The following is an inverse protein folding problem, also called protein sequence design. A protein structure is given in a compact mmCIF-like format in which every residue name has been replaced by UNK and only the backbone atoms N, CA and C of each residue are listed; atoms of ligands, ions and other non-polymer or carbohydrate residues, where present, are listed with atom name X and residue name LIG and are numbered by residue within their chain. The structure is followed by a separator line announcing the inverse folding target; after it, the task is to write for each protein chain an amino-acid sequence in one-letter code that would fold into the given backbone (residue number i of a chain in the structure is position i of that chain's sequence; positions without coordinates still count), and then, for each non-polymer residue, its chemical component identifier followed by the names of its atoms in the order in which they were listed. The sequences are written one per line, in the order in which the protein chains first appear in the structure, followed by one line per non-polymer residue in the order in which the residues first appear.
data_IF_888399754226
#
_entry.id   IF_888399754226
#
_cell.length_a   1.000
_cell.length_b   1.000
_cell.length_c   1.000
_cell.angle_alpha   90.00
_cell.angle_beta   90.00
_cell.angle_gamma   90.00
#
_symmetry.space_group_name_H-M   'P 1'
#
loop_
_entity.id
_entity.type
_entity.pdbx_description
1 polymer ?
#
# COMPACT_ATOMS: atom_id res chain seq x y z
N UNK A 1 -21.22 63.54 -48.25
CA UNK A 1 -22.42 62.70 -48.02
C UNK A 1 -21.72 61.73 -46.75
N UNK A 2 -22.13 62.13 -45.46
CA UNK A 2 -21.53 61.01 -44.37
C UNK A 2 -22.09 59.25 -44.60
N UNK A 3 -20.73 58.34 -44.44
CA UNK A 3 -21.65 57.42 -43.51
C UNK A 3 -20.61 56.83 -42.33
N UNK A 4 -21.26 56.95 -41.37
CA UNK A 4 -20.71 56.80 -40.58
C UNK A 4 -20.73 55.39 -40.31
N UNK A 5 -19.86 54.06 -39.82
CA UNK A 5 -19.97 53.03 -39.73
C UNK A 5 -19.13 52.56 -37.87
N UNK A 6 -20.19 52.68 -37.26
CA UNK A 6 -19.83 52.51 -35.79
C UNK A 6 -19.14 50.85 -35.75
N UNK A 7 -18.50 50.64 -35.92
CA UNK A 7 -17.41 49.30 -35.48
C UNK A 7 -16.94 48.59 -34.12
N UNK A 8 -17.09 50.19 -32.91
CA UNK A 8 -16.51 49.93 -31.56
C UNK A 8 -17.25 49.87 -30.76
N UNK A 9 -18.73 49.57 -31.03
CA UNK A 9 -19.89 49.33 -29.95
C UNK A 9 -20.26 47.83 -30.12
N UNK A 10 -19.66 46.66 -30.28
CA UNK A 10 -20.23 45.27 -30.40
C UNK A 10 -19.54 44.54 -29.41
N UNK A 11 -18.12 44.69 -28.92
CA UNK A 11 -17.40 43.64 -27.97
C UNK A 11 -17.23 44.10 -26.34
N UNK A 12 -18.51 45.23 -26.16
CA UNK A 12 -18.06 45.48 -24.50
C UNK A 12 -19.80 44.67 -24.05
N UNK A 13 -20.17 43.30 -24.45
CA UNK A 13 -20.72 42.30 -23.35
C UNK A 13 -20.47 41.36 -23.94
N UNK A 14 -19.02 40.84 -23.21
CA UNK A 14 -18.74 39.44 -22.24
C UNK A 14 -20.00 39.47 -21.37
N UNK A 15 -20.64 38.73 -21.35
CA UNK A 15 -21.87 37.66 -20.82
C UNK A 15 -20.84 37.04 -19.71
N UNK A 16 -21.38 37.39 -18.66
CA UNK A 16 -20.84 36.76 -17.38
C UNK A 16 -21.24 35.22 -17.22
N UNK A 17 -21.05 34.50 -18.21
CA UNK A 17 -21.44 33.27 -18.20
C UNK A 17 -20.44 32.11 -17.19
N UNK A 18 -21.51 31.99 -16.24
CA UNK A 18 -20.80 31.14 -14.92
C UNK A 18 -20.21 29.69 -15.96
N UNK A 19 -18.49 29.99 -15.87
CA UNK A 19 -18.05 28.72 -15.86
C UNK A 19 -18.00 27.30 -15.34
N UNK A 20 -18.50 26.52 -15.99
CA UNK A 20 -18.75 25.00 -15.36
C UNK A 20 -17.29 24.21 -14.19
N UNK A 21 -17.72 23.54 -13.85
CA UNK A 21 -16.67 22.97 -12.77
C UNK A 21 -15.89 22.40 -13.74
N UNK A 22 -16.14 21.77 -14.97
CA UNK A 22 -14.97 21.31 -15.79
C UNK A 22 -14.43 22.51 -16.09
N UNK A 23 -14.72 23.25 -16.97
CA UNK A 23 -13.72 24.31 -17.14
C UNK A 23 -12.85 25.12 -16.25
N UNK A 24 -13.28 25.11 -14.94
CA UNK A 24 -12.83 26.09 -13.69
C UNK A 24 -11.18 24.77 -13.57
N UNK A 25 -11.53 23.42 -13.35
CA UNK A 25 -10.79 22.96 -13.23
C UNK A 25 -9.40 22.73 -14.77
N UNK A 26 -10.13 22.48 -15.93
CA UNK A 26 -9.28 22.91 -16.85
C UNK A 26 -8.03 23.76 -16.91
N UNK A 27 -8.75 25.38 -16.57
CA UNK A 27 -8.23 26.78 -16.29
C UNK A 27 -7.80 26.48 -15.31
N UNK A 28 -8.05 25.89 -14.23
CA UNK A 28 -6.91 25.54 -12.82
C UNK A 28 -5.66 25.13 -13.01
N UNK A 29 -5.76 23.73 -14.06
CA UNK A 29 -4.54 22.96 -14.44
C UNK A 29 -3.78 23.82 -15.62
N UNK A 30 -4.67 24.39 -16.17
CA UNK A 30 -3.46 25.60 -17.09
C UNK A 30 -3.18 26.43 -16.51
N UNK A 31 -3.67 27.12 -15.59
CA UNK A 31 -2.44 27.90 -15.08
C UNK A 31 -2.10 27.49 -13.94
N UNK A 32 -1.79 26.43 -13.50
CA UNK A 32 -1.19 25.49 -12.67
C UNK A 32 0.26 24.84 -13.33
N UNK A 33 0.15 24.76 -14.82
CA UNK A 33 0.69 24.37 -16.20
C UNK A 33 1.80 25.06 -17.06
N UNK A 34 1.09 26.66 -16.51
CA UNK A 34 1.39 27.78 -17.32
C UNK A 34 2.82 27.98 -17.14
N UNK A 35 3.24 27.99 -16.18
CA UNK A 35 5.25 28.69 -15.75
C UNK A 35 6.15 27.69 -15.99
N UNK A 36 5.28 26.26 -16.57
CA UNK A 36 6.18 25.26 -17.02
C UNK A 36 6.38 25.01 -18.64
N UNK A 37 4.81 25.66 -18.92
CA UNK A 37 5.04 25.92 -20.22
C UNK A 37 5.41 27.22 -21.11
N UNK A 38 5.55 28.49 -20.23
CA UNK A 38 6.85 29.66 -20.34
C UNK A 38 7.89 29.06 -20.26
N UNK A 39 8.61 28.26 -19.59
CA UNK A 39 9.92 27.92 -18.95
C UNK A 39 10.67 26.90 -19.66
N UNK A 40 9.25 26.03 -20.63
CA UNK A 40 9.62 25.38 -21.89
C UNK A 40 10.06 25.92 -22.92
N UNK A 41 9.29 27.49 -22.94
CA UNK A 41 9.00 27.93 -24.89
C UNK A 41 10.25 28.89 -24.27
N UNK A 42 10.84 29.68 -23.08
CA UNK A 42 11.82 30.47 -22.73
C UNK A 42 13.10 29.82 -23.51
N UNK A 43 13.03 28.16 -22.91
CA UNK A 43 14.23 27.12 -22.95
C UNK A 43 14.55 27.09 -24.61
N UNK A 44 12.88 26.89 -25.51
CA UNK A 44 13.30 26.43 -26.45
C UNK A 44 13.77 27.42 -27.47
N UNK A 45 13.46 28.68 -27.07
CA UNK A 45 14.02 29.96 -27.79
C UNK A 45 15.22 30.04 -27.38
N UNK A 46 15.92 29.75 -26.44
CA UNK A 46 17.75 29.75 -25.90
C UNK A 46 18.25 28.52 -26.30
N UNK A 47 17.80 27.79 -26.35
CA UNK A 47 18.68 26.40 -27.06
C UNK A 47 19.73 26.81 -27.88
N UNK A 48 20.92 26.59 -27.68
CA UNK A 48 22.07 26.77 -28.78
C UNK A 48 21.91 25.41 -29.63
N UNK A 49 21.71 25.45 -31.18
CA UNK A 49 21.90 24.63 -32.10
C UNK A 49 22.53 22.88 -31.67
N UNK A 50 23.18 23.35 -30.79
CA UNK A 50 24.72 22.03 -30.38
C UNK A 50 24.08 21.90 -29.33
N UNK A 51 22.82 22.17 -28.36
CA UNK A 51 22.27 21.49 -27.74
C UNK A 51 21.03 20.57 -28.02
N UNK A 52 20.10 21.51 -29.08
CA UNK A 52 18.99 20.54 -29.87
C UNK A 52 19.68 19.23 -30.82
N UNK A 53 21.03 19.35 -31.14
CA UNK A 53 21.30 18.15 -31.63
C UNK A 53 21.75 17.09 -30.54
N UNK A 54 22.33 17.20 -29.41
CA UNK A 54 22.72 16.60 -28.30
C UNK A 54 21.10 15.92 -28.12
N UNK A 55 20.43 16.81 -27.77
CA UNK A 55 18.92 15.87 -27.22
C UNK A 55 18.43 15.08 -28.36
N UNK A 56 18.36 15.53 -29.83
CA UNK A 56 18.03 14.66 -30.74
C UNK A 56 18.48 13.24 -30.74
N UNK A 57 19.95 13.71 -30.75
CA UNK A 57 20.49 12.05 -30.76
C UNK A 57 20.07 11.32 -29.78
N UNK A 58 19.76 11.72 -28.18
CA UNK A 58 19.26 10.96 -27.14
C UNK A 58 18.19 10.74 -27.45
N UNK A 59 17.19 11.16 -28.03
CA UNK A 59 15.80 10.97 -27.87
C UNK A 59 15.88 9.90 -29.03
N UNK A 60 16.57 10.21 -30.38
CA UNK A 60 16.79 9.12 -31.08
C UNK A 60 17.11 7.72 -30.75
N UNK A 61 18.32 7.59 -30.03
CA UNK A 61 18.41 6.66 -29.36
C UNK A 61 17.38 6.29 -28.70
N UNK A 62 16.70 6.58 -27.81
CA UNK A 62 15.58 6.11 -26.97
C UNK A 62 14.62 5.31 -28.06
N UNK A 63 13.98 5.95 -29.12
CA UNK A 63 13.39 5.62 -29.61
C UNK A 63 13.83 4.56 -31.00
N UNK A 64 15.23 4.27 -31.35
CA UNK A 64 16.11 3.33 -32.14
C UNK A 64 16.00 2.13 -31.04
N UNK A 65 16.46 2.25 -30.18
CA UNK A 65 17.40 1.05 -29.00
C UNK A 65 16.73 0.73 -27.85
N UNK A 66 15.74 1.70 -27.33
CA UNK A 66 14.79 1.36 -26.36
C UNK A 66 13.92 1.00 -26.13
N UNK A 67 13.08 1.99 -26.50
CA UNK A 67 11.26 1.96 -27.07
C UNK A 67 11.24 0.48 -27.71
N UNK A 68 11.38 0.04 -28.99
CA UNK A 68 11.27 -1.34 -29.44
C UNK A 68 11.42 -2.36 -28.47
N UNK A 69 11.94 -2.61 -27.44
CA UNK A 69 12.82 -3.50 -26.64
C UNK A 69 11.25 -3.17 -25.34
N UNK A 70 11.31 -1.88 -24.79
CA UNK A 70 10.47 -1.26 -23.83
C UNK A 70 8.78 -2.14 -24.45
N UNK A 71 8.63 -1.30 -25.36
CA UNK A 71 6.90 -1.50 -25.72
C UNK A 71 6.66 -2.94 -25.70
N UNK A 72 7.40 -3.33 -26.83
CA UNK A 72 7.37 -5.23 -26.78
C UNK A 72 6.77 -5.61 -25.63
N UNK A 73 8.09 -5.32 -24.50
CA UNK A 73 7.85 -5.75 -22.84
C UNK A 73 6.81 -5.64 -22.49
N UNK A 74 6.56 -4.11 -22.40
CA UNK A 74 5.19 -3.62 -21.59
C UNK A 74 3.88 -4.15 -22.31
N UNK A 75 3.73 -4.50 -23.50
CA UNK A 75 2.71 -5.63 -24.47
C UNK A 75 2.67 -6.86 -23.72
N UNK A 76 3.66 -7.18 -23.78
CA UNK A 76 3.57 -8.92 -23.10
C UNK A 76 3.29 -8.62 -21.92
N UNK A 77 3.81 -8.14 -21.06
CA UNK A 77 3.49 -7.70 -19.67
C UNK A 77 2.13 -7.60 -19.61
N UNK A 78 1.44 -6.54 -20.02
CA UNK A 78 -0.16 -6.23 -19.53
C UNK A 78 -0.77 -7.78 -20.55
N UNK A 79 -0.53 -8.37 -21.68
CA UNK A 79 -1.27 -9.78 -21.72
C UNK A 79 -1.18 -10.33 -20.23
N UNK A 80 0.44 -11.03 -20.12
CA UNK A 80 0.00 -11.68 -18.98
C UNK A 80 -0.57 -11.01 -17.57
N UNK A 81 -0.65 -10.13 -17.48
CA UNK A 81 -0.88 -9.41 -16.38
C UNK A 81 -2.93 -9.67 -16.14
N UNK A 82 -3.12 -9.55 -17.63
CA UNK A 82 -4.70 -9.85 -17.88
C UNK A 82 -4.81 -11.19 -17.39
N UNK A 83 -4.20 -12.95 -17.84
CA UNK A 83 -4.44 -13.59 -17.58
C UNK A 83 -4.16 -14.38 -17.10
N UNK A 84 -3.03 -13.46 -15.56
CA UNK A 84 -3.53 -13.61 -14.38
C UNK A 84 -4.28 -12.89 -13.46
N UNK A 85 -5.07 -11.92 -14.11
CA UNK A 85 -6.35 -11.41 -13.37
C UNK A 85 -5.56 -10.04 -11.94
N UNK A 86 -4.64 -9.46 -12.74
CA UNK A 86 -3.62 -8.54 -11.88
C UNK A 86 -4.29 -7.56 -10.93
N UNK A 87 -5.86 -7.25 -11.30
CA UNK A 87 -6.31 -6.93 -10.53
C UNK A 87 -6.97 -7.71 -9.31
N UNK A 88 -6.82 -8.43 -9.27
CA UNK A 88 -7.11 -9.30 -8.27
C UNK A 88 -5.96 -10.12 -8.02
N UNK A 89 -4.51 -10.29 -8.25
CA UNK A 89 -3.43 -10.44 -7.72
C UNK A 89 -2.21 -10.37 -7.08
N UNK A 90 -1.12 -10.44 -6.67
CA UNK A 90 0.18 -10.51 -6.40
C UNK A 90 1.34 -10.30 -7.67
N UNK A 91 0.93 -9.84 -8.61
CA UNK A 91 1.52 -9.29 -10.09
C UNK A 91 2.01 -8.13 -9.73
N UNK A 92 3.47 -8.31 -10.28
CA UNK A 92 4.62 -7.34 -10.15
C UNK A 92 4.93 -6.64 -11.62
N UNK A 93 4.08 -6.39 -12.02
CA UNK A 93 4.36 -5.34 -13.54
C UNK A 93 6.36 -5.14 -13.62
N UNK A 94 6.53 -4.57 -12.65
CA UNK A 94 7.76 -3.82 -12.64
C UNK A 94 9.02 -5.19 -12.51
N UNK A 95 8.73 -6.37 -11.59
CA UNK A 95 9.42 -6.89 -11.54
C UNK A 95 9.54 -8.29 -13.05
N UNK A 96 8.50 -8.11 -13.65
CA UNK A 96 8.46 -9.01 -14.72
C UNK A 96 9.57 -8.08 -16.05
N UNK A 97 8.83 -6.68 -15.94
CA UNK A 97 9.76 -5.65 -16.63
C UNK A 97 11.28 -6.01 -16.69
N UNK A 98 11.85 -5.97 -15.32
CA UNK A 98 13.23 -6.07 -15.20
C UNK A 98 14.00 -7.41 -15.41
N UNK A 99 12.64 -8.41 -15.12
CA UNK A 99 13.40 -10.08 -15.81
C UNK A 99 13.61 -9.89 -17.26
N UNK A 100 12.41 -9.24 -17.84
CA UNK A 100 12.26 -9.87 -19.82
C UNK A 100 13.61 -8.65 -20.30
N UNK A 101 13.41 -7.28 -19.41
CA UNK A 101 14.70 -6.46 -20.04
C UNK A 101 15.96 -6.74 -20.25
N UNK A 102 16.28 -7.74 -19.08
CA UNK A 102 17.76 -8.13 -18.43
C UNK A 102 18.06 -9.00 -19.30
N UNK A 103 17.06 -9.91 -19.27
CA UNK A 103 17.13 -11.25 -20.56
C UNK A 103 17.49 -11.13 -22.35
N UNK A 104 16.57 -10.06 -22.52
CA UNK A 104 16.42 -9.51 -23.56
C UNK A 104 17.08 -8.35 -24.15
N UNK A 105 18.08 -8.26 -23.63
CA UNK A 105 19.04 -7.10 -23.92
C UNK A 105 20.50 -7.54 -25.48
N UNK A 106 19.88 -7.28 -25.82
CA UNK A 106 20.37 -7.17 -27.49
C UNK A 106 22.19 -7.13 -27.25
N UNK A 107 22.73 -6.46 -26.32
CA UNK A 107 24.23 -6.95 -26.32
C UNK A 107 24.61 -7.54 -25.68
N UNK A 108 23.69 -8.64 -25.08
CA UNK A 108 23.89 -9.62 -24.38
C UNK A 108 22.83 -11.16 -24.68
N UNK A 109 23.21 -10.99 -25.94
CA UNK A 109 22.38 -12.21 -26.48
C UNK A 109 22.09 -13.48 -25.96
N UNK A 110 23.43 -13.81 -25.53
CA UNK A 110 23.58 -14.91 -24.62
C UNK A 110 22.30 -15.17 -22.98
N UNK A 111 21.75 -14.52 -22.98
CA UNK A 111 21.05 -14.32 -22.02
C UNK A 111 19.78 -14.51 -22.43
N UNK A 112 19.33 -14.18 -23.63
CA UNK A 112 18.14 -14.44 -23.80
C UNK A 112 18.14 -16.05 -24.34
N UNK A 113 18.92 -16.86 -24.02
CA UNK A 113 19.07 -18.74 -24.39
C UNK A 113 19.01 -19.08 -23.12
N UNK A 114 19.41 -18.27 -21.83
CA UNK A 114 19.74 -18.78 -20.48
C UNK A 114 19.02 -17.87 -19.77
N UNK A 115 17.68 -18.39 -19.91
CA UNK A 115 16.71 -17.27 -19.45
C UNK A 115 16.78 -17.31 -17.67
N UNK A 116 16.76 -15.74 -16.77
CA UNK A 116 17.47 -15.87 -15.52
C UNK A 116 15.82 -15.01 -14.77
N UNK A 117 15.60 -15.54 -13.59
CA UNK A 117 14.65 -14.89 -13.01
C UNK A 117 15.20 -14.05 -12.01
N UNK A 118 14.29 -13.02 -11.59
CA UNK A 118 14.84 -11.90 -11.37
C UNK A 118 15.58 -11.81 -9.71
N UNK A 119 15.50 -12.69 -9.30
CA UNK A 119 16.03 -12.79 -7.68
C UNK A 119 17.04 -13.05 -7.84
N UNK A 120 17.28 -14.25 -9.24
CA UNK A 120 18.42 -15.17 -9.31
C UNK A 120 19.59 -14.14 -10.03
N UNK A 121 19.49 -12.70 -10.57
CA UNK A 121 20.57 -12.06 -11.37
C UNK A 121 21.09 -11.38 -10.29
N UNK A 122 22.67 -11.48 -10.54
CA UNK A 122 23.38 -11.12 -9.61
C UNK A 122 23.45 -9.78 -9.00
N UNK A 123 23.27 -8.58 -9.87
CA UNK A 123 23.29 -7.50 -9.31
C UNK A 123 21.60 -7.57 -8.38
N UNK A 124 20.94 -8.27 -8.81
CA UNK A 124 19.28 -7.46 -8.12
C UNK A 124 19.55 -8.27 -6.71
N UNK A 125 20.36 -9.36 -6.40
CA UNK A 125 20.57 -10.64 -5.70
C UNK A 125 21.47 -9.56 -4.78
N UNK A 126 22.71 -9.18 -5.19
CA UNK A 126 23.90 -8.64 -4.02
C UNK A 126 23.16 -7.07 -3.76
N UNK A 127 21.66 -5.90 -4.24
CA UNK A 127 21.43 -5.14 -4.16
C UNK A 127 20.67 -5.49 -3.13
N UNK A 128 19.44 -6.70 -2.95
CA UNK A 128 18.75 -6.88 -2.11
C UNK A 128 19.11 -7.45 -1.32
N UNK A 129 20.19 -8.20 -0.79
CA UNK A 129 20.67 -7.92 0.23
C UNK A 129 21.42 -7.24 1.38
N UNK A 130 21.99 -6.28 0.56
CA UNK A 130 21.63 -4.94 1.56
C UNK A 130 20.70 -4.14 2.12
N UNK A 131 19.33 -4.49 0.73
CA UNK A 131 18.82 -3.93 0.87
C UNK A 131 17.09 -4.51 0.85
N UNK A 132 16.58 -5.10 1.87
CA UNK A 132 15.71 -6.31 1.30
C UNK A 132 14.52 -5.63 1.65
N UNK A 133 14.20 -5.81 -0.03
CA UNK A 133 12.31 -5.37 -0.22
C UNK A 133 10.92 -5.35 0.83
N UNK A 134 10.84 -4.59 1.53
CA UNK A 134 9.21 -4.46 2.34
C UNK A 134 8.83 -5.85 1.84
N UNK A 135 7.78 -6.48 2.92
CA UNK A 135 6.64 -7.26 2.61
C UNK A 135 5.37 -6.64 2.37
N UNK A 136 5.25 -6.82 1.42
CA UNK A 136 3.78 -6.10 0.44
C UNK A 136 2.38 -6.42 1.55
N UNK A 137 2.03 -5.52 1.35
CA UNK A 137 0.19 -5.44 2.16
C UNK A 137 -0.14 -6.77 1.51
N UNK A 138 -1.10 -7.14 3.15
CA UNK A 138 -1.60 -8.48 2.93
C UNK A 138 -2.92 -8.60 1.99
N UNK A 139 -3.35 -7.36 1.91
CA UNK A 139 -4.33 -6.93 0.55
C UNK A 139 -3.93 -6.94 -0.51
N UNK A 140 -2.41 -7.34 -0.99
CA UNK A 140 -1.54 -7.71 -2.26
C UNK A 140 -1.62 -8.90 -2.58
N UNK A 141 -1.75 -9.83 -1.27
CA UNK A 141 -0.78 -11.31 -0.97
C UNK A 141 -1.95 -12.42 -1.40
N UNK A 142 -3.37 -11.69 -0.60
CA UNK A 142 -4.24 -12.60 -0.30
C UNK A 142 -5.38 -12.44 -1.05
N UNK A 143 -5.74 -13.76 -2.04
CA UNK A 143 -6.62 -14.10 -2.47
C UNK A 143 -8.39 -13.82 -2.01
N UNK A 144 -9.07 -13.16 -2.64
CA UNK A 144 -10.15 -13.02 -1.84
C UNK A 144 -10.76 -14.17 -0.79
N UNK A 145 -10.85 -15.59 -0.94
CA UNK A 145 -10.89 -16.43 -1.08
C UNK A 145 -10.16 -16.40 1.04
N UNK A 146 -8.97 -16.27 0.54
CA UNK A 146 -8.33 -16.14 1.94
C UNK A 146 -8.75 -15.13 2.32
N UNK A 147 -8.63 -13.65 2.01
CA UNK A 147 -8.86 -12.63 2.57
C UNK A 147 -10.31 -12.95 3.49
N UNK A 148 -11.40 -13.10 2.88
CA UNK A 148 -12.33 -13.57 3.41
C UNK A 148 -12.52 -14.86 4.69
N UNK A 149 -11.65 -15.54 4.48
CA UNK A 149 -11.37 -16.41 5.75
C UNK A 149 -11.03 -16.21 7.00
N UNK A 150 -10.01 -15.17 6.45
CA UNK A 150 -9.27 -14.43 7.47
C UNK A 150 -9.89 -13.57 8.15
N UNK A 151 -10.92 -12.55 7.67
CA UNK A 151 -11.73 -11.76 8.33
C UNK A 151 -12.84 -12.48 8.82
N UNK A 152 -13.40 -12.96 8.52
CA UNK A 152 -14.23 -14.29 9.22
C UNK A 152 -14.07 -14.85 10.29
N UNK A 153 -12.42 -15.72 10.08
CA UNK A 153 -11.73 -15.97 11.53
C UNK A 153 -11.94 -15.18 12.36
N UNK A 154 -11.52 -13.88 12.47
CA UNK A 154 -10.93 -13.27 13.50
C UNK A 154 -12.56 -12.56 13.62
N UNK A 155 -13.48 -12.29 12.74
CA UNK A 155 -14.88 -11.76 13.36
C UNK A 155 -15.39 -12.54 14.75
N UNK A 156 -15.46 -13.91 14.20
CA UNK A 156 -16.14 -15.10 14.94
C UNK A 156 -15.00 -14.99 16.15
N UNK A 157 -13.85 -14.74 16.37
CA UNK A 157 -13.40 -14.74 17.12
C UNK A 157 -13.53 -13.16 18.21
N UNK A 158 -14.18 -12.21 17.70
CA UNK A 158 -14.23 -10.91 18.06
C UNK A 158 -15.66 -10.96 18.78
N UNK A 159 -16.34 -11.50 18.12
CA UNK A 159 -18.01 -11.67 18.43
C UNK A 159 -17.61 -12.44 19.86
N UNK A 160 -17.46 -13.70 20.15
CA UNK A 160 -16.99 -14.40 21.17
C UNK A 160 -16.34 -13.74 22.24
N UNK A 161 -15.65 -12.63 22.16
CA UNK A 161 -15.01 -11.77 23.07
C UNK A 161 -15.90 -10.88 22.94
N UNK A 162 -16.75 -9.97 22.45
CA UNK A 162 -17.61 -9.19 22.75
C UNK A 162 -18.19 -9.51 23.47
N UNK A 163 -19.13 -11.07 24.31
CA UNK A 163 -20.11 -11.54 25.06
C UNK A 163 -19.29 -10.93 26.88
N UNK A 164 -19.81 -10.68 27.42
CA UNK A 164 -19.67 -9.86 28.81
C UNK A 164 -19.29 -10.88 29.89
N UNK A 165 -19.63 -12.55 29.35
CA UNK A 165 -19.14 -13.41 30.53
C UNK A 165 -17.72 -13.37 30.08
N UNK A 166 -17.34 -13.37 28.66
CA UNK A 166 -16.28 -13.42 28.37
C UNK A 166 -15.05 -12.55 29.03
N UNK A 167 -15.42 -11.04 28.75
CA UNK A 167 -15.02 -10.05 29.16
C UNK A 167 -14.35 -9.71 30.79
N UNK A 168 -15.13 -10.88 31.17
CA UNK A 168 -15.42 -10.59 33.05
C UNK A 168 -14.15 -11.43 32.99
N UNK A 169 -14.34 -13.28 32.57
CA UNK A 169 -13.47 -13.70 32.60
C UNK A 169 -11.90 -13.45 32.14
N UNK A 170 -11.47 -12.63 31.17
CA UNK A 170 -10.54 -12.02 30.41
C UNK A 170 -9.76 -10.58 31.34
N UNK A 171 -10.95 -9.64 32.08
CA UNK A 171 -10.57 -9.15 33.18
C UNK A 171 -9.79 -9.64 34.45
N UNK A 172 -10.87 -10.71 34.69
CA UNK A 172 -10.18 -11.78 35.84
C UNK A 172 -8.63 -11.90 35.68
N UNK A 173 -8.71 -13.09 34.54
CA UNK A 173 -7.08 -13.29 34.66
C UNK A 173 -5.74 -12.36 34.14
N UNK A 174 -6.70 -11.07 33.81
CA UNK A 174 -5.50 -10.13 33.27
C UNK A 174 -5.52 -9.47 34.95
N UNK A 175 -6.03 -9.86 36.18
CA UNK A 175 -5.96 -9.25 37.74
C UNK A 175 -5.12 -10.18 38.12
N UNK A 176 -5.45 -11.51 37.88
CA UNK A 176 -4.54 -12.27 38.52
C UNK A 176 -2.86 -12.41 38.04
N UNK A 177 -3.01 -12.38 36.64
CA UNK A 177 -1.52 -11.95 36.19
C UNK A 177 -1.00 -10.67 36.98
N UNK A 178 -1.35 -9.87 37.26
CA UNK A 178 -0.90 -8.70 37.75
C UNK A 178 -0.67 -8.97 39.17
N UNK A 179 -1.34 -9.48 40.06
CA UNK A 179 -1.07 -9.95 41.31
C UNK A 179 0.40 -10.90 41.67
N UNK A 180 -0.01 -11.83 40.78
CA UNK A 180 1.40 -12.61 40.31
C UNK A 180 2.60 -12.23 40.20
N UNK A 181 2.85 -11.14 39.51
CA UNK A 181 3.66 -10.11 39.17
C UNK A 181 4.11 -9.40 40.18
N UNK A 182 3.13 -8.85 40.64
CA UNK A 182 3.39 -8.16 42.17
C UNK A 182 4.18 -8.84 43.09
N UNK A 183 3.54 -10.14 43.65
CA UNK A 183 3.87 -11.19 44.45
C UNK A 183 4.92 -11.65 43.96
N UNK A 184 5.80 -12.07 42.68
CA UNK A 184 6.72 -13.11 42.05
C UNK A 184 8.09 -11.28 42.80
N UNK A 185 7.83 -10.02 42.58
CA UNK A 185 8.30 -8.71 43.23
C UNK A 185 8.24 -8.14 44.64
N UNK A 186 7.07 -8.96 45.32
CA UNK A 186 7.27 -9.60 47.11
C UNK A 186 7.62 -10.30 47.23
N UNK A 187 8.21 -11.36 46.73
CA UNK A 187 8.61 -12.37 47.21
C UNK A 187 9.76 -12.96 47.14
N UNK A 188 10.46 -11.80 46.10
CA UNK A 188 11.49 -11.44 46.45
C UNK A 188 12.13 -10.30 47.46
N UNK A 189 11.13 -10.15 48.60
CA UNK A 189 11.39 -9.68 50.12
C UNK A 189 10.37 -10.18 51.10
N UNK A 190 9.89 -10.82 51.18
CA UNK A 190 9.26 -11.72 52.54
C UNK A 190 9.00 -13.17 52.50
N UNK A 191 9.46 -14.02 53.33
CA UNK A 191 9.65 -15.25 53.40
C UNK A 191 7.98 -15.77 54.33
N UNK A 192 7.40 -17.25 53.67
CA UNK A 192 6.56 -17.70 54.60
C UNK A 192 5.29 -16.72 55.24
N UNK A 193 3.64 -17.37 55.07
CA UNK A 193 3.28 -18.18 55.67
C UNK A 193 1.58 -18.68 54.88
N UNK A 194 1.25 -20.05 55.13
CA UNK A 194 -0.14 -20.50 55.03
C UNK A 194 -1.10 -20.07 56.08
N UNK A 195 -2.35 -20.14 55.52
CA UNK A 195 -3.40 -19.74 56.04
C UNK A 195 -4.35 -20.50 55.01
N UNK A 196 -5.09 -21.57 56.04
CA UNK A 196 -6.19 -22.36 55.61
C UNK A 196 -7.35 -22.34 55.00
N UNK A 197 -7.96 -22.68 54.36
CA UNK A 197 -9.46 -22.46 53.96
C UNK A 197 -10.52 -22.84 54.61
N UNK A 198 -11.88 -22.18 54.77
CA UNK A 198 -13.29 -23.10 55.38
C UNK A 198 -14.08 -22.24 55.17
N UNK A 199 -15.08 -23.75 54.37
CA UNK A 199 -16.65 -23.81 53.89
C UNK A 199 -17.69 -22.86 53.20
N UNK A 200 -17.52 -23.05 52.09
CA UNK A 200 -18.68 -22.51 51.45
C UNK A 200 -20.03 -23.58 51.55
N UNK A 201 -21.47 -23.09 51.29
CA UNK A 201 -22.14 -23.80 51.61
C UNK A 201 -23.47 -23.92 50.18
N UNK A 202 -24.06 -24.93 49.55
CA UNK A 202 -24.90 -25.00 47.68
C UNK A 202 -25.24 -23.67 47.94
N UNK A 203 -25.94 -23.10 49.20
CA UNK A 203 -27.03 -21.74 48.32
C UNK A 203 -26.20 -20.56 47.95
N UNK A 204 -25.01 -20.32 48.11
CA UNK A 204 -24.31 -19.40 48.11
C UNK A 204 -23.89 -19.11 46.66
N UNK A 205 -22.98 -20.82 46.31
CA UNK A 205 -22.85 -21.06 45.06
C UNK A 205 -23.67 -20.29 44.02
N UNK A 206 -25.21 -20.25 44.08
CA UNK A 206 -25.76 -19.72 43.12
C UNK A 206 -25.93 -18.30 43.01
N UNK A 207 -25.67 -17.90 43.99
CA UNK A 207 -26.19 -16.12 44.24
C UNK A 207 -24.48 -15.63 43.45
N UNK A 208 -23.24 -16.34 42.95
CA UNK A 208 -22.02 -15.77 42.67
C UNK A 208 -22.24 -15.81 41.30
N UNK A 209 -21.27 -14.96 40.46
CA UNK A 209 -20.98 -14.24 39.25
C UNK A 209 -20.51 -15.60 38.75
N UNK A 210 -20.40 -16.18 37.33
CA UNK A 210 -19.89 -17.57 37.04
C UNK A 210 -18.69 -17.28 37.56
N UNK A 211 -17.34 -16.20 37.75
CA UNK A 211 -16.10 -15.93 37.84
C UNK A 211 -15.84 -15.73 39.80
N UNK A 212 -16.42 -15.82 40.30
CA UNK A 212 -16.66 -16.46 41.43
C UNK A 212 -16.52 -17.42 41.92
N UNK A 213 -17.78 -18.49 41.18
CA UNK A 213 -17.52 -19.76 41.22
C UNK A 213 -16.27 -20.86 40.47
N UNK A 214 -15.69 -20.02 39.40
CA UNK A 214 -14.95 -20.32 38.98
C UNK A 214 -13.40 -20.56 40.45
N UNK A 215 -13.21 -18.90 40.86
CA UNK A 215 -12.63 -18.73 41.58
C UNK A 215 -12.41 -19.47 43.18
N UNK A 216 -13.58 -20.16 43.61
CA UNK A 216 -14.01 -21.61 44.51
C UNK A 216 -13.08 -22.98 44.24
N UNK A 217 -13.62 -22.89 42.59
CA UNK A 217 -13.43 -24.74 42.45
C UNK A 217 -12.05 -24.25 42.03
N UNK A 218 -11.08 -23.53 41.65
CA UNK A 218 -9.97 -23.88 41.66
C UNK A 218 -8.86 -23.80 43.19
N UNK A 219 -9.85 -23.76 44.15
CA UNK A 219 -9.39 -24.10 45.47
C UNK A 219 -9.26 -25.27 46.25
N UNK A 220 -9.80 -26.11 45.63
CA UNK A 220 -9.68 -27.79 46.10
C UNK A 220 -8.47 -28.11 45.78
#
# INVERSE_FOLDING_TARGET
MNFNINYHEELTKKSTKKLSLWETILKESEEKFAPLYEWQRQNNESVSEQELEHDNNSIQYLNDKIFPILLSTMEQMLIEACKLNALECEFNGLDYLAEHLWNKNPQHPERNNNWMKLFDIPPFKLWLKEHPRPIYPKSWRWTKEQAALRIQRYVRGWIVRKRNDVQELRQFWKELAKEKMNNTTFIQSSDESLIQCDKLTPEIMKKLSICERYKLLLKL
#
